data_IF_662040327298
#
_entry.id   IF_662040327298
#
_cell.length_a   1.000
_cell.length_b   1.000
_cell.length_c   1.000
_cell.angle_alpha   90.00
_cell.angle_beta   90.00
_cell.angle_gamma   90.00
#
_symmetry.space_group_name_H-M   'P 1'
#
loop_
_entity.id
_entity.type
_entity.pdbx_description
1 polymer ?
#
# COMPACT_ATOMS: atom_id res chain seq x y z
N UNK A 1 -38.03 -10.20 -22.66
CA UNK A 1 -38.84 -10.94 -21.65
C UNK A 1 -37.44 -11.68 -21.10
N UNK A 2 -37.87 -11.34 -19.42
CA UNK A 2 -36.43 -11.71 -18.84
C UNK A 2 -36.96 -12.97 -18.33
N UNK A 3 -36.46 -14.31 -18.59
CA UNK A 3 -36.61 -16.04 -18.17
C UNK A 3 -36.13 -15.53 -16.82
N UNK A 4 -37.19 -16.06 -16.12
CA UNK A 4 -36.89 -16.09 -14.51
C UNK A 4 -37.70 -18.16 -14.28
N UNK A 5 -36.81 -18.34 -13.77
CA UNK A 5 -36.84 -20.07 -13.54
C UNK A 5 -37.36 -20.28 -12.25
N UNK A 6 -37.21 -19.60 -11.25
CA UNK A 6 -37.39 -19.28 -9.81
C UNK A 6 -37.57 -17.70 -9.07
N UNK A 7 -38.35 -18.23 -8.15
CA UNK A 7 -38.07 -16.84 -6.73
C UNK A 7 -37.68 -16.89 -5.92
N UNK A 8 -36.63 -16.30 -5.65
CA UNK A 8 -35.92 -16.16 -4.41
C UNK A 8 -36.39 -15.45 -3.58
N UNK A 9 -36.85 -15.82 -2.47
CA UNK A 9 -37.64 -15.05 -1.34
C UNK A 9 -37.12 -15.31 0.27
N UNK A 10 -35.45 -16.05 0.38
CA UNK A 10 -35.08 -16.49 1.42
C UNK A 10 -33.99 -15.82 1.77
N UNK A 11 -33.46 -14.58 1.06
CA UNK A 11 -32.08 -13.98 0.76
C UNK A 11 -32.53 -12.83 1.40
N UNK A 12 -31.43 -12.15 1.69
CA UNK A 12 -31.62 -10.29 2.29
C UNK A 12 -30.97 -9.84 0.74
N UNK A 13 -31.94 -8.86 0.22
CA UNK A 13 -31.51 -7.66 -0.36
C UNK A 13 -29.34 -7.46 -0.05
N UNK A 14 -29.04 -6.46 -0.97
CA UNK A 14 -27.21 -6.49 -1.19
C UNK A 14 -27.86 -4.81 -0.10
N UNK A 15 -26.86 -4.83 1.08
CA UNK A 15 -26.67 -3.82 1.41
C UNK A 15 -25.66 -2.85 1.23
N UNK A 16 -26.33 -1.77 0.48
CA UNK A 16 -25.62 -0.66 -0.48
C UNK A 16 -26.50 0.62 -0.14
N UNK A 17 -26.04 1.51 -0.78
CA UNK A 17 -26.12 2.65 -0.65
C UNK A 17 -26.61 3.15 0.96
N UNK A 18 -25.62 3.11 1.85
CA UNK A 18 -25.58 3.31 3.61
C UNK A 18 -24.23 3.90 3.94
N UNK A 19 -24.71 4.63 4.91
CA UNK A 19 -23.18 5.00 5.96
C UNK A 19 -22.45 4.34 6.02
N UNK A 20 -21.50 3.61 5.80
CA UNK A 20 -20.34 2.82 7.12
C UNK A 20 -19.94 3.33 7.67
N UNK A 21 -19.90 4.23 8.23
CA UNK A 21 -19.29 4.94 9.58
C UNK A 21 -21.01 5.40 10.67
N UNK A 22 -21.71 6.35 9.40
CA UNK A 22 -23.07 6.45 10.57
C UNK A 22 -23.94 4.95 11.14
N UNK A 23 -23.62 4.35 10.42
CA UNK A 23 -24.43 2.59 11.12
C UNK A 23 -23.66 2.07 11.61
N UNK A 24 -22.44 2.12 12.09
CA UNK A 24 -21.37 1.63 13.60
C UNK A 24 -20.88 2.12 14.67
N UNK A 25 -22.23 2.26 15.15
CA UNK A 25 -22.42 2.65 16.33
C UNK A 25 -20.80 2.41 17.37
N UNK A 26 -20.98 1.07 17.34
CA UNK A 26 -19.17 0.99 18.16
C UNK A 26 -18.28 2.05 17.38
N UNK A 27 -18.09 2.06 16.53
CA UNK A 27 -16.74 2.32 15.67
C UNK A 27 -16.70 4.15 16.22
N UNK A 28 -18.21 4.98 16.08
CA UNK A 28 -18.34 6.38 16.55
C UNK A 28 -17.96 6.74 18.03
N UNK A 29 -18.32 5.57 18.46
CA UNK A 29 -18.12 5.67 20.21
C UNK A 29 -16.68 5.77 20.84
N UNK A 30 -16.02 4.69 19.70
CA UNK A 30 -14.65 4.47 19.88
C UNK A 30 -13.96 5.81 19.45
N UNK A 31 -14.21 6.16 18.50
CA UNK A 31 -13.63 7.19 17.76
C UNK A 31 -13.24 8.43 19.02
N UNK A 32 -14.94 8.88 19.60
CA UNK A 32 -15.12 10.12 20.29
C UNK A 32 -14.07 9.75 21.56
N UNK A 33 -14.38 8.75 22.40
CA UNK A 33 -13.80 7.66 24.08
C UNK A 33 -12.12 8.24 23.45
N UNK A 34 -11.31 7.61 22.48
CA UNK A 34 -10.03 7.68 22.22
C UNK A 34 -9.54 8.58 21.60
N UNK A 35 -10.75 10.15 21.96
CA UNK A 35 -9.71 11.40 21.73
C UNK A 35 -9.97 11.99 19.67
N UNK A 36 -10.34 11.30 18.66
CA UNK A 36 -10.26 11.41 17.40
C UNK A 36 -11.58 12.02 17.03
N UNK A 37 -12.33 12.03 17.95
CA UNK A 37 -14.15 12.76 17.38
C UNK A 37 -13.84 13.80 16.40
N UNK A 38 -12.77 14.74 16.08
CA UNK A 38 -12.28 16.20 15.22
C UNK A 38 -12.16 15.42 13.87
N UNK A 39 -12.51 14.14 13.63
CA UNK A 39 -12.23 12.99 12.31
C UNK A 39 -14.10 12.88 11.57
N UNK A 40 -15.23 13.32 12.76
CA UNK A 40 -16.22 12.63 12.79
C UNK A 40 -16.81 13.06 11.25
N UNK A 41 -16.72 14.08 11.25
CA UNK A 41 -17.94 15.02 9.95
C UNK A 41 -17.11 13.87 8.48
N UNK A 42 -15.56 13.72 8.40
CA UNK A 42 -14.64 13.99 7.24
C UNK A 42 -15.39 11.95 7.20
N UNK A 43 -15.14 11.19 8.15
CA UNK A 43 -15.40 9.85 8.38
C UNK A 43 -16.76 9.95 7.84
N UNK A 44 -17.77 10.49 8.11
CA UNK A 44 -19.07 10.43 7.94
C UNK A 44 -19.13 10.69 6.64
N UNK A 45 -18.52 11.29 5.70
CA UNK A 45 -18.23 12.00 4.18
C UNK A 45 -17.75 9.92 3.58
N UNK A 46 -16.53 9.85 4.02
CA UNK A 46 -15.78 8.53 3.61
C UNK A 46 -17.07 7.54 3.94
N UNK A 47 -17.68 7.36 4.92
CA UNK A 47 -18.27 6.40 4.95
C UNK A 47 -19.54 6.39 3.92
N UNK A 48 -20.15 7.29 3.55
CA UNK A 48 -21.32 8.08 2.48
C UNK A 48 -20.99 7.06 1.12
N UNK A 49 -19.94 7.69 1.09
CA UNK A 49 -18.88 7.60 -0.59
C UNK A 49 -18.72 6.12 -0.83
N UNK A 50 -18.13 5.60 0.62
CA UNK A 50 -17.84 4.24 0.58
C UNK A 50 -18.99 3.14 0.46
N UNK A 51 -19.89 3.51 1.14
CA UNK A 51 -21.14 2.59 1.47
C UNK A 51 -22.30 2.92 0.06
N UNK A 52 -21.83 3.01 -1.35
CA UNK A 52 -22.47 3.39 -2.65
C UNK A 52 -21.74 1.62 -3.13
N UNK A 53 -23.24 1.65 -3.96
CA UNK A 53 -22.92 -0.10 -4.91
C UNK A 53 -21.88 0.60 -5.92
N UNK A 54 -21.46 1.59 -6.43
CA UNK A 54 -20.44 1.97 -7.12
C UNK A 54 -19.36 1.41 -6.65
N UNK A 55 -18.98 1.75 -5.25
CA UNK A 55 -17.82 1.90 -4.53
C UNK A 55 -17.53 0.28 -4.08
N UNK A 56 -18.76 -0.41 -3.64
CA UNK A 56 -18.85 -1.97 -3.24
C UNK A 56 -18.38 -2.76 -5.02
N UNK A 57 -19.07 -1.98 -5.52
CA UNK A 57 -18.56 -2.94 -7.32
C UNK A 57 -17.07 -2.62 -7.78
N UNK A 58 -16.29 -1.67 -7.09
CA UNK A 58 -14.94 -1.63 -7.23
C UNK A 58 -14.33 -2.93 -6.65
N UNK A 59 -14.63 -2.65 -5.45
CA UNK A 59 -13.99 -3.91 -4.33
C UNK A 59 -14.47 -5.15 -5.18
N UNK A 60 -15.36 -5.74 -5.56
CA UNK A 60 -16.16 -6.92 -6.23
C UNK A 60 -14.91 -7.04 -7.46
N UNK A 61 -15.06 -5.87 -8.30
CA UNK A 61 -13.71 -6.13 -9.30
C UNK A 61 -12.37 -5.98 -9.10
N UNK A 62 -12.10 -5.14 -8.13
CA UNK A 62 -10.53 -5.35 -7.81
C UNK A 62 -9.96 -7.22 -7.28
N UNK A 63 -11.17 -7.73 -6.59
CA UNK A 63 -11.18 -8.82 -6.20
C UNK A 63 -11.20 -10.16 -7.35
N UNK A 64 -12.01 -9.93 -8.10
CA UNK A 64 -12.28 -10.87 -9.29
C UNK A 64 -11.63 -10.61 -10.48
N UNK A 65 -10.68 -9.90 -10.60
CA UNK A 65 -9.62 -9.24 -11.61
C UNK A 65 -7.86 -9.53 -10.52
N UNK A 66 -7.06 -10.61 -10.84
CA UNK A 66 -5.98 -10.92 -10.27
C UNK A 66 -5.44 -10.31 -11.24
N UNK A 67 -4.24 -9.95 -10.80
CA UNK A 67 -2.81 -8.69 -11.10
C UNK A 67 -2.18 -9.53 -12.02
N UNK A 68 -1.80 -8.94 -12.88
CA UNK A 68 -1.59 -9.81 -14.21
C UNK A 68 0.78 -9.54 -13.99
N UNK A 69 1.44 -10.36 -14.11
CA UNK A 69 2.89 -9.99 -14.10
C UNK A 69 3.32 -9.92 -15.80
N UNK A 70 3.94 -8.79 -16.07
CA UNK A 70 4.40 -8.51 -17.43
C UNK A 70 5.42 -8.27 -17.54
N UNK A 71 6.51 -9.56 -17.49
CA UNK A 71 7.46 -9.60 -17.48
C UNK A 71 8.35 -8.91 -18.77
N UNK A 72 8.04 -9.41 -19.86
CA UNK A 72 8.91 -8.36 -21.21
C UNK A 72 7.82 -7.72 -22.22
N UNK A 73 7.99 -6.64 -22.74
CA UNK A 73 7.72 -5.86 -23.79
C UNK A 73 7.17 -7.07 -25.06
N UNK A 74 6.76 -6.36 -25.74
CA UNK A 74 6.65 -6.72 -27.62
C UNK A 74 7.90 -7.04 -28.26
N UNK A 75 8.99 -6.72 -27.68
CA UNK A 75 10.32 -6.66 -28.03
C UNK A 75 11.14 -7.31 -27.63
N UNK A 76 10.35 -7.99 -26.19
CA UNK A 76 11.79 -8.89 -25.39
C UNK A 76 12.52 -8.55 -24.47
N UNK A 77 12.55 -6.78 -24.30
CA UNK A 77 12.89 -5.90 -23.42
C UNK A 77 12.33 -6.28 -21.84
N UNK A 78 12.61 -6.64 -20.68
CA UNK A 78 12.29 -7.08 -19.30
C UNK A 78 11.73 -5.89 -18.70
N UNK A 79 10.69 -5.91 -18.33
CA UNK A 79 9.47 -5.01 -17.48
C UNK A 79 9.45 -5.63 -15.95
N UNK A 80 9.50 -5.84 -15.87
CA UNK A 80 9.09 -6.80 -14.82
C UNK A 80 7.66 -6.16 -13.82
N UNK A 81 7.11 -5.13 -14.65
CA UNK A 81 5.49 -4.86 -14.34
C UNK A 81 5.12 -5.88 -13.64
N UNK A 82 3.37 -5.11 -12.62
CA UNK A 82 1.98 -5.58 -12.86
C UNK A 82 1.44 -5.01 -13.01
N UNK A 83 0.23 -5.84 -13.81
CA UNK A 83 -1.20 -4.91 -14.59
C UNK A 83 -1.95 -5.27 -13.31
N UNK A 84 -2.89 -4.24 -12.54
CA UNK A 84 -3.67 -3.95 -11.99
C UNK A 84 -5.04 -3.90 -13.10
N UNK A 85 -6.33 -4.34 -12.22
CA UNK A 85 -7.70 -3.32 -13.07
C UNK A 85 -7.74 -2.26 -12.59
N UNK A 86 -8.82 -1.71 -13.24
CA UNK A 86 -8.62 0.56 -13.10
C UNK A 86 -8.87 0.54 -11.47
N UNK A 87 -10.30 -0.42 -11.44
CA UNK A 87 -10.65 -0.60 -9.80
C UNK A 87 -9.81 -0.34 -8.95
N UNK A 88 -8.59 -1.21 -8.68
CA UNK A 88 -7.56 -1.15 -7.85
C UNK A 88 -6.94 0.19 -8.06
N UNK A 89 -6.80 0.65 -9.32
CA UNK A 89 -6.33 2.03 -8.99
C UNK A 89 -6.96 3.05 -8.48
N UNK A 90 -8.31 2.99 -8.85
CA UNK A 90 -9.46 3.84 -8.09
C UNK A 90 -9.47 3.30 -6.81
N UNK A 91 -9.31 2.49 -6.08
CA UNK A 91 -9.20 2.25 -4.53
C UNK A 91 -8.37 2.77 -3.67
N UNK A 92 -7.09 2.56 -4.53
CA UNK A 92 -6.01 2.93 -4.19
C UNK A 92 -5.83 4.83 -3.82
N UNK A 93 -6.28 5.53 -4.96
CA UNK A 93 -6.58 6.72 -4.84
C UNK A 93 -7.34 7.64 -3.53
N UNK A 94 -8.41 6.91 -3.36
CA UNK A 94 -9.49 6.63 -2.26
C UNK A 94 -8.57 6.53 -0.68
N UNK A 95 -7.53 5.62 -0.71
CA UNK A 95 -7.00 5.29 0.14
C UNK A 95 -5.59 6.03 0.24
N UNK A 96 -5.46 6.99 -0.37
CA UNK A 96 -4.45 8.33 -0.54
C UNK A 96 -4.90 9.19 -0.15
N UNK A 97 -6.07 9.66 -0.71
CA UNK A 97 -6.64 10.92 -0.52
C UNK A 97 -7.03 11.06 0.97
N UNK A 98 -7.44 9.75 1.14
CA UNK A 98 -8.19 9.95 2.83
C UNK A 98 -6.87 9.99 3.58
N UNK A 99 -5.30 10.53 3.47
CA UNK A 99 -4.41 9.73 4.05
C UNK A 99 -4.09 8.73 4.98
N UNK A 100 -4.63 7.79 4.92
CA UNK A 100 -4.60 6.31 5.48
C UNK A 100 -2.94 5.79 5.66
N UNK A 101 -2.26 6.11 4.75
CA UNK A 101 -0.84 5.82 4.77
C UNK A 101 0.17 6.53 5.39
N UNK A 102 -0.50 8.00 5.99
CA UNK A 102 0.33 9.12 6.26
C UNK A 102 0.03 9.74 7.41
N UNK A 103 -1.50 9.92 8.12
CA UNK A 103 -1.86 10.90 8.76
C UNK A 103 -1.47 11.24 10.16
N UNK A 104 -1.21 10.14 10.96
CA UNK A 104 -0.40 10.30 12.14
C UNK A 104 1.15 10.80 11.80
N UNK A 105 1.72 10.90 10.92
CA UNK A 105 2.83 11.38 10.38
C UNK A 105 3.43 12.55 9.68
N UNK A 106 2.58 13.88 9.67
CA UNK A 106 2.85 15.12 9.57
C UNK A 106 2.90 15.85 10.97
N UNK A 107 3.47 17.08 10.09
CA UNK A 107 4.31 17.99 11.42
C UNK A 107 3.38 18.38 12.05
N UNK A 108 1.83 19.06 12.01
CA UNK A 108 0.82 19.58 12.68
C UNK A 108 -0.10 18.45 12.89
N UNK A 109 0.57 17.10 13.10
CA UNK A 109 -0.34 16.16 13.96
C UNK A 109 -1.16 16.37 14.91
N UNK A 110 -2.71 16.12 14.94
CA UNK A 110 -3.35 16.11 16.37
C UNK A 110 -3.33 14.86 17.12
N UNK A 111 -3.77 15.27 18.67
CA UNK A 111 -4.27 14.15 19.30
C UNK A 111 -4.97 12.90 18.87
N UNK A 112 -5.14 11.86 19.08
CA UNK A 112 -6.32 10.79 18.26
C UNK A 112 -5.64 10.75 16.84
N UNK A 113 -4.60 11.20 16.38
CA UNK A 113 -4.81 11.25 14.92
C UNK A 113 -4.69 9.59 14.34
N UNK A 114 -3.96 8.49 15.71
CA UNK A 114 -3.60 6.89 14.84
C UNK A 114 -5.04 6.17 15.36
N UNK A 115 -5.98 6.92 16.30
CA UNK A 115 -7.22 6.54 16.33
C UNK A 115 -8.22 6.84 15.06
N UNK A 116 -8.13 8.09 14.10
CA UNK A 116 -8.51 8.84 13.38
C UNK A 116 -8.34 7.83 11.95
N UNK A 117 -7.26 7.32 11.65
CA UNK A 117 -6.15 6.88 10.73
C UNK A 117 -6.97 5.36 10.63
N UNK A 118 -6.69 4.65 11.97
CA UNK A 118 -7.65 3.60 11.78
C UNK A 118 -8.95 3.60 11.90
N UNK A 119 -9.73 4.24 12.14
CA UNK A 119 -10.65 4.71 11.66
C UNK A 119 -11.36 4.86 10.28
N UNK A 120 -10.54 5.41 9.46
CA UNK A 120 -10.59 5.44 8.03
C UNK A 120 -9.99 4.25 7.20
N UNK A 121 -8.90 3.79 7.89
CA UNK A 121 -8.64 2.16 7.30
C UNK A 121 -9.78 1.24 7.46
N UNK A 122 -10.27 1.16 8.69
CA UNK A 122 -11.82 -0.16 9.06
C UNK A 122 -13.05 0.26 7.89
N UNK A 123 -13.04 1.83 7.31
CA UNK A 123 -13.82 2.17 6.61
C UNK A 123 -13.71 1.26 5.32
N UNK A 124 -12.45 1.92 4.86
CA UNK A 124 -12.00 1.32 3.24
C UNK A 124 -11.89 -0.16 3.49
N UNK A 125 -11.48 -0.85 4.74
CA UNK A 125 -11.72 -2.96 4.59
C UNK A 125 -13.04 -3.34 4.27
N UNK A 126 -13.66 -2.73 4.70
CA UNK A 126 -15.04 -3.29 4.07
C UNK A 126 -15.68 -3.11 2.69
N UNK A 127 -15.09 -2.51 2.10
CA UNK A 127 -14.92 -2.23 0.85
C UNK A 127 -14.10 -3.39 -0.31
N UNK A 128 -12.65 -3.39 0.26
CA UNK A 128 -11.54 -4.02 -0.45
C UNK A 128 -10.32 -4.37 0.69
N UNK A 129 -10.06 -5.57 0.51
CA UNK A 129 -9.12 -5.58 1.85
C UNK A 129 -7.55 -5.69 1.27
N UNK A 130 -7.77 -5.86 0.07
CA UNK A 130 -5.74 -6.11 -0.62
C UNK A 130 -5.44 -4.59 -0.42
N UNK A 131 -6.22 -3.64 -0.89
CA UNK A 131 -5.66 -2.63 -1.31
C UNK A 131 -4.90 -1.68 0.05
N UNK A 132 -5.16 -2.53 1.26
CA UNK A 132 -4.53 -1.83 2.85
C UNK A 132 -3.43 -2.46 2.65
N UNK A 133 -2.91 -3.51 2.08
CA UNK A 133 -1.51 -4.17 2.18
C UNK A 133 -0.25 -2.97 1.91
N UNK A 134 -0.32 -2.56 0.90
CA UNK A 134 0.50 -1.53 0.37
C UNK A 134 0.39 -0.09 0.65
N UNK A 135 -0.98 0.09 1.48
CA UNK A 135 -0.96 1.19 2.49
C UNK A 135 -0.52 1.34 4.10
N UNK A 136 -0.54 -0.41 4.28
CA UNK A 136 0.26 -0.25 5.82
C UNK A 136 1.33 -0.49 5.42
N UNK A 137 2.77 -0.97 4.74
CA UNK A 137 3.11 -0.98 4.12
C UNK A 137 4.15 0.32 4.36
N UNK A 138 3.16 0.99 3.03
CA UNK A 138 4.47 2.80 3.17
C UNK A 138 3.90 3.56 4.86
N UNK A 139 2.65 3.38 5.54
CA UNK A 139 2.21 3.65 6.82
C UNK A 139 3.53 3.56 7.80
N UNK A 140 4.28 2.07 7.63
CA UNK A 140 4.75 1.36 8.84
C UNK A 140 6.07 2.14 8.08
N UNK A 141 6.59 2.09 7.12
CA UNK A 141 7.97 2.65 6.62
C UNK A 141 8.05 4.10 6.76
N UNK A 142 7.04 5.41 6.90
CA UNK A 142 6.98 6.80 6.60
C UNK A 142 8.03 6.83 8.14
N UNK A 143 8.12 6.75 8.47
CA UNK A 143 8.94 7.11 10.03
C UNK A 143 10.05 6.95 10.01
N UNK A 144 10.23 5.70 9.51
CA UNK A 144 12.02 5.42 9.36
C UNK A 144 12.19 6.17 8.48
N UNK A 145 11.89 6.27 6.99
CA UNK A 145 12.39 7.19 5.70
C UNK A 145 12.29 8.34 6.46
N UNK A 146 11.34 9.38 7.06
CA UNK A 146 11.71 10.86 7.25
C UNK A 146 12.68 10.96 8.70
N UNK A 147 13.30 9.95 9.22
CA UNK A 147 14.42 9.72 9.79
C UNK A 147 15.94 9.55 8.88
N UNK A 148 16.20 8.47 8.46
CA UNK A 148 16.81 7.82 7.94
C UNK A 148 16.84 7.31 6.04
N UNK A 149 16.16 8.60 5.37
CA UNK A 149 16.32 8.44 4.29
C UNK A 149 17.73 8.78 3.35
N UNK A 150 18.32 7.77 2.58
CA UNK A 150 19.38 8.65 2.24
C UNK A 150 19.23 9.94 1.56
N UNK A 151 20.52 10.49 1.51
CA UNK A 151 20.59 12.30 1.01
C UNK A 151 20.17 12.18 -0.61
N UNK A 152 20.42 11.38 -1.61
CA UNK A 152 20.32 11.16 -2.64
C UNK A 152 18.75 11.10 -2.92
N UNK A 153 17.82 10.79 -1.86
CA UNK A 153 16.25 10.16 -2.55
C UNK A 153 15.64 11.54 -1.22
N UNK A 154 16.36 12.58 -0.45
CA UNK A 154 15.61 13.50 0.03
C UNK A 154 13.78 13.82 -0.57
N UNK A 155 14.54 14.58 -1.80
CA UNK A 155 13.08 14.58 -2.26
C UNK A 155 12.01 13.56 -2.47
N UNK A 156 12.28 12.68 -2.07
CA UNK A 156 10.71 11.52 -2.36
C UNK A 156 10.21 11.74 -0.73
N UNK A 157 10.42 12.24 0.25
CA UNK A 157 9.43 12.64 1.46
C UNK A 157 7.94 13.52 0.63
N UNK A 158 8.12 14.65 -0.10
CA UNK A 158 6.97 15.02 -0.45
C UNK A 158 6.33 14.33 -1.12
N UNK A 159 6.49 13.27 -2.26
CA UNK A 159 5.39 12.38 -2.49
C UNK A 159 5.07 11.49 -1.96
N UNK A 160 6.08 11.00 -0.84
CA UNK A 160 5.58 10.35 0.37
C UNK A 160 4.74 10.38 1.32
N UNK A 161 4.38 11.77 1.59
CA UNK A 161 3.75 12.89 2.17
C UNK A 161 2.38 13.37 1.92
N UNK A 162 2.52 12.93 0.45
CA UNK A 162 1.13 13.62 -0.07
C UNK A 162 0.29 12.32 -0.43
N UNK A 163 -0.97 13.64 -0.09
CA UNK A 163 -2.71 13.06 -0.44
C UNK A 163 -2.68 12.40 -1.64
N UNK A 164 -1.96 12.17 -2.86
CA UNK A 164 -1.85 11.97 -4.27
C UNK A 164 -1.58 10.17 -4.36
N UNK A 165 -2.18 9.35 -5.38
CA UNK A 165 -2.10 8.46 -6.30
C UNK A 165 -1.10 8.16 -7.10
N UNK A 166 0.11 7.86 -7.79
CA UNK A 166 0.47 7.72 -8.66
C UNK A 166 1.21 6.32 -9.27
N UNK A 167 0.63 5.66 -10.22
CA UNK A 167 0.80 4.28 -10.59
C UNK A 167 1.66 4.71 -11.57
N UNK A 168 3.02 5.57 -12.12
CA UNK A 168 2.92 5.24 -13.31
C UNK A 168 4.60 4.83 -12.64
N UNK A 169 5.49 4.39 -13.43
CA UNK A 169 6.90 4.08 -13.02
C UNK A 169 8.10 5.29 -13.21
N UNK A 170 8.34 6.28 -12.21
CA UNK A 170 8.76 7.04 -12.72
C UNK A 170 9.74 7.36 -11.44
N UNK A 171 11.07 8.39 -11.76
CA UNK A 171 12.00 8.90 -10.71
C UNK A 171 11.26 9.16 -9.60
N UNK A 172 11.22 8.70 -8.02
CA UNK A 172 10.14 9.17 -6.93
C UNK A 172 10.01 10.54 -6.58
N UNK A 173 11.66 11.34 -7.20
CA UNK A 173 11.26 13.07 -7.17
C UNK A 173 10.18 13.31 -8.08
N UNK A 174 10.00 12.69 -9.15
CA UNK A 174 9.26 13.36 -10.19
C UNK A 174 7.41 12.84 -10.07
N UNK A 175 7.23 11.58 -9.01
CA UNK A 175 5.97 11.05 -8.85
C UNK A 175 5.16 11.82 -7.97
N UNK A 176 3.64 11.85 -7.96
CA UNK A 176 2.77 12.93 -7.07
C UNK A 176 2.60 12.04 -5.99
N UNK A 177 2.71 11.18 -5.92
CA UNK A 177 2.43 10.25 -4.91
C UNK A 177 3.47 8.78 -4.60
N UNK A 178 3.49 8.04 -3.25
CA UNK A 178 4.40 6.91 -3.44
C UNK A 178 3.86 5.89 -2.88
N UNK A 179 4.61 4.56 -3.29
CA UNK A 179 4.29 3.42 -2.32
C UNK A 179 5.23 2.98 -1.88
N UNK A 180 5.89 2.53 -0.59
CA UNK A 180 6.62 1.42 -0.23
C UNK A 180 6.54 0.68 0.28
N UNK A 181 7.07 -0.55 -0.13
CA UNK A 181 6.95 -1.56 0.00
C UNK A 181 7.86 -2.66 1.05
N UNK A 182 7.55 -4.08 1.22
CA UNK A 182 8.58 -4.57 2.67
C UNK A 182 8.96 -5.70 2.05
N UNK A 183 10.17 -6.46 1.86
CA UNK A 183 10.77 -7.80 2.02
C UNK A 183 11.48 -8.22 3.25
N UNK A 184 11.20 -9.36 3.44
CA UNK A 184 11.39 -9.35 5.21
C UNK A 184 11.55 -10.83 5.09
N UNK A 185 10.49 -11.96 4.42
CA UNK A 185 10.28 -13.18 4.32
C UNK A 185 11.00 -13.72 3.22
N UNK A 186 11.60 -15.11 3.73
CA UNK A 186 12.73 -15.79 2.55
C UNK A 186 12.11 -16.99 2.12
N UNK A 187 12.18 -17.99 1.22
CA UNK A 187 11.42 -19.28 0.98
C UNK A 187 11.46 -20.63 2.26
N UNK A 188 12.19 -20.04 3.10
CA UNK A 188 12.81 -21.06 4.27
C UNK A 188 11.94 -20.49 5.55
N UNK A 189 11.08 -19.44 5.30
CA UNK A 189 10.05 -18.99 6.40
C UNK A 189 10.04 -17.69 6.61
N UNK A 190 9.33 -16.67 7.92
CA UNK A 190 9.30 -15.67 8.01
C UNK A 190 9.28 -15.32 9.58
N UNK A 191 9.28 -16.61 10.26
CA UNK A 191 8.84 -16.36 11.28
C UNK A 191 10.55 -16.23 12.25
N UNK A 192 11.63 -16.46 11.59
CA UNK A 192 12.40 -16.52 11.95
C UNK A 192 13.53 -15.58 10.98
N UNK A 193 13.31 -14.13 10.85
CA UNK A 193 14.09 -13.56 10.35
C UNK A 193 15.70 -13.69 10.45
N UNK A 194 16.04 -13.74 11.73
CA UNK A 194 17.39 -13.88 11.70
C UNK A 194 18.21 -15.19 10.75
N UNK A 195 17.32 -16.19 10.51
CA UNK A 195 18.03 -16.88 9.38
C UNK A 195 18.07 -16.49 8.26
N UNK A 196 17.56 -15.28 7.79
CA UNK A 196 17.49 -14.66 6.40
C UNK A 196 18.84 -15.05 5.85
N UNK A 197 19.01 -15.39 4.62
CA UNK A 197 20.38 -15.78 3.11
C UNK A 197 20.75 -14.75 2.61
N UNK A 198 19.89 -13.54 2.32
CA UNK A 198 20.11 -12.67 1.66
C UNK A 198 21.04 -11.64 1.86
N UNK A 199 21.71 -11.46 1.42
CA UNK A 199 23.24 -10.81 1.68
C UNK A 199 23.45 -9.68 0.95
N UNK A 200 24.14 -8.34 2.34
CA UNK A 200 24.42 -7.21 1.47
C UNK A 200 26.28 -6.79 1.53
N UNK A 201 26.68 -6.97 -0.05
CA UNK A 201 27.92 -6.55 0.01
C UNK A 201 27.90 -4.75 0.01
N UNK A 202 28.70 -3.92 0.99
CA UNK A 202 29.24 -2.46 0.65
C UNK A 202 29.77 -2.54 -0.22
N UNK A 203 29.80 -1.17 -0.92
CA UNK A 203 30.32 -0.63 -2.57
C UNK A 203 31.11 0.04 -2.09
N UNK A 204 32.18 0.67 -2.87
CA UNK A 204 33.14 1.74 -2.78
C UNK A 204 32.62 3.38 -2.71
N UNK A 205 31.39 3.32 -2.76
CA UNK A 205 30.35 4.59 -3.34
C UNK A 205 29.44 4.70 -1.64
N UNK A 206 29.73 3.41 -1.07
CA UNK A 206 28.92 3.12 0.39
C UNK A 206 27.35 2.70 -0.01
N UNK A 207 27.39 2.56 -1.21
CA UNK A 207 25.84 1.58 -1.44
C UNK A 207 26.25 0.50 -1.16
N UNK A 208 25.17 0.08 -0.93
CA UNK A 208 25.11 -2.09 -1.13
C UNK A 208 24.61 -2.66 -1.99
N UNK A 209 25.06 -3.33 -2.30
CA UNK A 209 24.50 -4.90 -3.70
C UNK A 209 23.77 -5.86 -2.80
N UNK A 210 22.42 -5.98 -2.59
CA UNK A 210 22.23 -7.19 -2.37
C UNK A 210 21.78 -8.22 -3.09
N UNK A 211 22.08 -9.43 -2.88
CA UNK A 211 21.74 -10.72 -2.91
C UNK A 211 21.06 -11.56 -2.88
N UNK A 212 19.96 -11.86 -3.32
CA UNK A 212 19.10 -13.10 -2.74
C UNK A 212 17.82 -13.19 -3.45
N UNK A 213 16.68 -13.64 -2.84
CA UNK A 213 15.70 -13.57 -3.04
C UNK A 213 14.55 -13.82 -1.93
N UNK A 214 13.45 -13.10 -2.17
CA UNK A 214 12.45 -12.73 -0.84
C UNK A 214 11.09 -13.71 -1.52
N UNK A 215 10.62 -13.86 -0.72
CA UNK A 215 8.82 -14.94 -0.93
C UNK A 215 7.40 -13.58 -0.02
N UNK A 216 6.63 -13.91 -0.31
CA UNK A 216 5.80 -13.47 0.44
C UNK A 216 5.66 -12.08 0.46
N UNK A 217 6.23 -11.53 -0.96
CA UNK A 217 7.29 -10.01 -1.48
C UNK A 217 5.59 -9.22 -1.87
N UNK A 218 4.48 -8.71 -1.16
CA UNK A 218 3.56 -7.74 -1.35
C UNK A 218 3.77 -6.63 -2.10
N UNK A 219 2.80 -6.54 -3.27
CA UNK A 219 3.01 -5.34 -4.10
C UNK A 219 4.32 -4.92 -5.00
N UNK A 220 5.31 -6.07 -4.93
CA UNK A 220 6.94 -5.75 -5.93
C UNK A 220 6.66 -4.58 -7.10
N UNK A 221 5.99 -4.38 -7.10
CA UNK A 221 5.57 -2.73 -8.15
C UNK A 221 5.81 -1.69 -7.25
N UNK A 222 5.85 -1.69 -5.99
CA UNK A 222 6.04 -0.35 -5.36
C UNK A 222 7.29 0.79 -5.32
N UNK A 223 7.18 2.17 -5.23
CA UNK A 223 8.36 2.59 -5.85
C UNK A 223 9.78 2.28 -5.31
N UNK A 224 9.70 1.81 -3.87
CA UNK A 224 10.75 1.12 -3.35
C UNK A 224 10.15 0.43 -2.10
N UNK A 225 11.29 -0.70 -1.99
CA UNK A 225 11.13 -1.33 -0.51
C UNK A 225 12.26 -1.51 0.49
N UNK A 226 11.36 -1.74 1.91
CA UNK A 226 12.65 -1.98 2.88
C UNK A 226 12.84 -3.52 2.91
N UNK A 227 14.03 -3.71 2.77
CA UNK A 227 14.36 -5.59 2.54
C UNK A 227 15.45 -5.84 3.55
N UNK A 228 15.40 -6.76 4.18
CA UNK A 228 16.06 -7.38 5.09
C UNK A 228 17.34 -8.47 4.73
N UNK A 229 18.24 -7.98 5.04
CA UNK A 229 19.69 -8.74 4.93
C UNK A 229 20.93 -8.97 5.62
N UNK A 230 21.69 -9.65 5.42
CA UNK A 230 22.71 -9.90 5.77
C UNK A 230 23.90 -9.12 5.73
N UNK A 231 24.07 -8.14 6.76
CA UNK A 231 25.25 -7.50 6.46
C UNK A 231 26.48 -7.80 7.27
N UNK A 232 27.86 -7.37 7.05
CA UNK A 232 28.92 -7.42 8.04
C UNK A 232 28.61 -7.44 9.84
N UNK A 233 27.64 -6.64 10.15
CA UNK A 233 27.10 -6.44 11.32
C UNK A 233 26.09 -6.63 11.90
N UNK A 234 25.62 -8.01 10.95
CA UNK A 234 24.32 -8.41 11.63
C UNK A 234 23.25 -8.51 10.63
N UNK A 235 22.01 -8.95 10.66
CA UNK A 235 20.26 -8.51 9.70
C UNK A 235 20.12 -6.85 10.10
N UNK A 236 20.31 -6.01 9.04
CA UNK A 236 20.29 -5.15 8.43
C UNK A 236 18.63 -4.70 7.56
N UNK A 237 18.47 -3.08 7.60
CA UNK A 237 17.24 -3.08 6.79
C UNK A 237 18.00 -2.17 5.92
N UNK A 238 17.55 -2.39 4.57
CA UNK A 238 17.99 -1.69 3.18
C UNK A 238 16.92 -0.95 2.71
N UNK A 239 16.91 0.55 2.58
CA UNK A 239 16.46 1.22 1.35
C UNK A 239 16.32 0.83 0.07
N UNK A 240 15.67 0.17 -0.84
CA UNK A 240 15.73 -0.52 -1.99
C UNK A 240 14.86 0.14 -3.31
N UNK A 241 15.18 0.99 -3.98
CA UNK A 241 14.29 1.61 -5.00
C UNK A 241 14.20 0.73 -6.40
N UNK A 242 13.15 0.71 -6.92
CA UNK A 242 12.53 0.38 -8.24
C UNK A 242 13.74 0.99 -9.23
N UNK A 243 13.49 2.31 -8.89
CA UNK A 243 14.87 2.91 -10.22
C UNK A 243 15.51 3.65 -9.15
N UNK A 244 16.91 3.66 -9.95
CA UNK A 244 17.83 4.24 -9.21
C UNK A 244 17.87 5.93 -9.56
N UNK A 245 18.68 6.77 -9.08
CA UNK A 245 18.70 7.84 -9.22
C UNK A 245 18.95 8.43 -10.24
N UNK A 246 19.70 7.67 -11.08
CA UNK A 246 20.03 7.95 -12.52
C UNK A 246 19.09 7.79 -13.67
N UNK A 247 17.79 7.33 -13.24
CA UNK A 247 16.18 6.85 -13.81
C UNK A 247 16.30 5.10 -13.84
N UNK A 248 17.64 4.64 -14.49
CA UNK A 248 17.89 3.16 -14.15
C UNK A 248 17.09 2.42 -13.61
N UNK A 249 16.36 0.89 -13.94
CA UNK A 249 16.12 -0.12 -13.26
C UNK A 249 16.92 -0.45 -12.53
N UNK A 250 16.49 -0.76 -11.13
CA UNK A 250 17.22 -1.44 -10.20
C UNK A 250 16.78 -2.85 -10.50
N UNK A 251 18.21 -4.02 -10.08
CA UNK A 251 18.37 -5.37 -10.55
C UNK A 251 17.34 -5.99 -10.19
N UNK A 252 16.25 -5.72 -9.75
CA UNK A 252 15.04 -6.23 -8.88
C UNK A 252 14.27 -6.97 -10.09
N UNK A 253 13.87 -8.18 -9.94
CA UNK A 253 13.42 -9.03 -11.03
C UNK A 253 12.50 -9.71 -10.32
N UNK A 254 10.47 -9.64 -10.68
CA UNK A 254 9.52 -10.87 -10.11
C UNK A 254 9.49 -11.77 -10.87
N UNK A 255 9.47 -12.91 -10.38
CA UNK A 255 9.75 -14.22 -10.90
C UNK A 255 8.20 -14.99 -11.09
N UNK A 256 7.31 -14.47 -10.19
CA UNK A 256 6.13 -14.83 -10.43
C UNK A 256 5.40 -13.44 -9.16
N UNK A 257 3.44 -13.51 -9.75
CA UNK A 257 2.92 -13.47 -8.68
C UNK A 257 2.06 -14.51 -8.07
#
# INVERSE_FOLDING_TARGET
MSWQTHTVFNQPGPLNNSNLFLSDGALREALVREGAGWDSDLLASIGQQLGTAESLELGRLANTNPPELLRYDATGTRLDDVRFHPAWHLLMQGLCANRVHNLPWEEDTRAGSFVARAARFMLHAQVEAGTLCPITMTFAATPLLQQALPAEFKEWLTPLMSDRYDSHLLPGAQKRGLLIGMGMTEKQGGSDVLSNTTRAERLADGSYRLVGHKWFFSVPQSDAHLVLAQAKGGLSCFFMPRLLPDGQRNAIRIERL
#
